data_IF_692351170411
#
_entry.id   IF_692351170411
#
_cell.length_a   1.000
_cell.length_b   1.000
_cell.length_c   1.000
_cell.angle_alpha   90.00
_cell.angle_beta   90.00
_cell.angle_gamma   90.00
#
_symmetry.space_group_name_H-M   'P 1'
#
loop_
_entity.id
_entity.type
_entity.pdbx_description
1 polymer ?
#
# COMPACT_ATOMS: atom_id res chain seq x y z
N UNK A 1 -6.78 -4.52 -17.15
CA UNK A 1 -7.38 -4.34 -16.01
C UNK A 1 -7.36 -3.67 -14.86
N UNK A 2 -6.06 -2.68 -15.20
CA UNK A 2 -6.28 -1.49 -14.16
C UNK A 2 -7.20 -0.69 -14.07
N UNK A 3 -7.87 -0.63 -15.27
CA UNK A 3 -8.96 0.57 -15.34
C UNK A 3 -9.86 0.70 -13.95
N UNK A 4 -10.46 -0.98 -13.17
CA UNK A 4 -11.14 -0.49 -12.14
C UNK A 4 -9.86 -0.49 -10.51
N UNK A 5 -8.94 -0.96 -10.79
CA UNK A 5 -7.99 -0.97 -9.12
C UNK A 5 -7.71 0.39 -9.38
N UNK A 6 -7.22 1.65 -10.24
CA UNK A 6 -6.58 3.03 -10.10
C UNK A 6 -8.06 3.58 -10.13
N UNK A 7 -9.37 3.59 -10.59
CA UNK A 7 -10.40 3.55 -10.28
C UNK A 7 -11.55 4.00 -9.90
N UNK A 8 -11.16 2.82 -8.82
CA UNK A 8 -12.29 2.30 -7.88
C UNK A 8 -11.43 2.37 -6.50
N UNK A 9 -10.35 1.76 -6.44
CA UNK A 9 -9.70 1.15 -5.03
C UNK A 9 -8.95 2.96 -4.76
N UNK A 10 -8.17 3.58 -5.84
CA UNK A 10 -7.28 4.41 -4.92
C UNK A 10 -7.53 6.00 -5.57
N UNK A 11 -9.30 6.06 -5.19
CA UNK A 11 -9.93 7.30 -5.68
C UNK A 11 -9.09 8.27 -4.52
N UNK A 12 -9.30 8.12 -3.16
CA UNK A 12 -9.53 8.66 -2.19
C UNK A 12 -8.39 8.61 -1.21
N UNK A 13 -7.36 7.28 -1.48
CA UNK A 13 -6.22 6.77 -1.04
C UNK A 13 -5.42 7.02 -1.76
N UNK A 14 -3.68 7.65 -1.74
CA UNK A 14 -2.68 7.09 -2.54
C UNK A 14 -2.67 5.38 -2.35
N UNK A 15 -1.55 5.25 -3.90
CA UNK A 15 -1.34 3.38 -4.21
C UNK A 15 -0.35 3.19 -3.38
N UNK A 16 -0.15 1.93 -3.11
CA UNK A 16 0.62 1.32 -1.98
C UNK A 16 2.18 1.62 -2.46
N UNK A 17 2.35 1.70 -3.86
CA UNK A 17 3.81 2.26 -4.06
C UNK A 17 4.02 3.86 -3.75
N UNK A 18 3.00 4.66 -3.28
CA UNK A 18 3.07 6.49 -2.74
C UNK A 18 3.82 6.27 -1.28
N UNK A 19 3.92 4.60 -0.57
CA UNK A 19 4.58 4.77 0.66
C UNK A 19 6.00 5.46 0.73
N UNK A 20 6.14 6.19 2.01
CA UNK A 20 7.71 6.98 1.85
C UNK A 20 7.98 6.41 2.90
N UNK A 21 8.02 5.09 3.19
CA UNK A 21 8.35 4.17 4.52
C UNK A 21 8.94 5.21 5.66
N UNK A 22 7.71 5.46 5.91
CA UNK A 22 8.14 6.49 7.62
C UNK A 22 8.38 5.75 8.48
N UNK A 23 7.28 4.41 8.81
CA UNK A 23 7.16 3.49 9.57
C UNK A 23 6.29 3.94 10.80
N UNK A 24 5.62 4.99 10.57
CA UNK A 24 4.50 5.16 11.56
C UNK A 24 3.51 4.31 11.70
N UNK A 25 2.56 3.35 10.32
CA UNK A 25 1.69 2.09 10.77
C UNK A 25 2.32 0.97 11.48
N UNK A 26 3.84 0.79 11.53
CA UNK A 26 4.41 -0.48 11.66
C UNK A 26 4.03 -0.03 13.40
N UNK A 27 4.38 1.36 13.87
CA UNK A 27 4.51 1.40 15.10
C UNK A 27 3.50 1.74 16.01
N UNK A 28 2.38 1.91 14.89
CA UNK A 28 1.28 1.63 15.90
C UNK A 28 0.30 0.91 15.89
N UNK A 29 0.76 -0.68 15.01
CA UNK A 29 0.23 -1.90 14.44
C UNK A 29 0.23 -2.85 15.94
N UNK A 30 -1.14 -3.53 16.62
CA UNK A 30 -0.59 -3.89 17.46
C UNK A 30 0.19 -5.69 17.30
N UNK A 31 0.06 -5.86 16.28
CA UNK A 31 0.12 -7.06 15.91
C UNK A 31 1.82 -7.05 15.17
N UNK A 32 2.37 -5.80 15.13
CA UNK A 32 3.53 -5.79 14.58
C UNK A 32 4.30 -6.12 13.54
N UNK A 33 3.31 -6.04 12.55
CA UNK A 33 3.35 -6.60 10.90
C UNK A 33 4.19 -5.58 9.84
N UNK A 34 5.14 -6.26 9.38
CA UNK A 34 6.20 -5.56 8.50
C UNK A 34 5.25 -4.80 7.43
N UNK A 35 3.98 -4.06 7.79
CA UNK A 35 3.09 -3.36 6.53
C UNK A 35 3.94 -2.55 5.30
N UNK A 36 5.13 -1.89 5.64
CA UNK A 36 6.46 -1.64 4.40
C UNK A 36 6.65 -2.74 3.77
N UNK A 37 7.27 -3.79 4.11
CA UNK A 37 7.55 -4.55 3.07
C UNK A 37 6.11 -5.64 2.49
N UNK A 38 4.71 -5.08 3.23
CA UNK A 38 3.51 -6.16 2.07
C UNK A 38 3.07 -4.88 0.95
N UNK A 39 3.27 -3.62 1.75
CA UNK A 39 3.07 -2.32 0.29
C UNK A 39 4.10 -2.55 -0.46
N UNK A 40 5.34 -2.68 -0.21
CA UNK A 40 6.29 -3.43 -1.78
C UNK A 40 5.68 -4.49 -2.54
N UNK A 41 5.13 -5.66 -1.85
CA UNK A 41 4.37 -6.61 -2.62
C UNK A 41 3.55 -6.35 -3.04
N UNK A 42 2.13 -5.53 -2.76
CA UNK A 42 1.39 -5.11 -3.24
C UNK A 42 1.36 -4.34 -3.96
N UNK A 43 2.41 -3.47 -4.53
CA UNK A 43 2.31 -2.49 -5.48
C UNK A 43 3.13 -3.42 -6.67
N UNK A 44 3.83 -3.94 -6.06
CA UNK A 44 4.55 -5.08 -7.17
C UNK A 44 3.37 -6.23 -7.80
N UNK A 45 2.44 -6.64 -7.14
CA UNK A 45 1.55 -7.27 -7.70
C UNK A 45 0.64 -6.56 -8.58
N UNK A 46 -0.19 -5.77 -7.96
CA UNK A 46 -1.29 -4.83 -8.03
C UNK A 46 -1.57 -3.40 -9.22
N UNK A 47 -0.19 -2.92 -9.28
CA UNK A 47 0.31 -1.55 -10.21
C UNK A 47 1.20 -1.91 -11.70
N UNK A 48 1.64 -3.26 -11.89
CA UNK A 48 2.18 -3.55 -12.69
C UNK A 48 1.73 -2.79 -14.10
#
# INVERSE_FOLDING_TARGET
MDFYYNSIHTVDHGKASACIKCGKCEKICPQHLPIRSLLEDVAAEFEK
#
